data_IF_240503867833
#
_entry.id   IF_240503867833
#
_cell.length_a   1.000
_cell.length_b   1.000
_cell.length_c   1.000
_cell.angle_alpha   90.00
_cell.angle_beta   90.00
_cell.angle_gamma   90.00
#
_symmetry.space_group_name_H-M   'P 1'
#
loop_
_entity.id
_entity.type
_entity.pdbx_description
1 polymer ?
#
# COMPACT_ATOMS: atom_id res chain seq x y z
N UNK A 1 14.22 -58.04 0.25
CA UNK A 1 15.10 -57.21 0.21
C UNK A 1 15.03 -56.88 -0.95
N UNK A 2 14.44 -55.87 -1.78
CA UNK A 2 15.21 -54.33 -1.32
C UNK A 2 14.00 -53.13 -2.25
N UNK A 3 13.30 -51.93 -1.22
CA UNK A 3 12.76 -51.27 -1.76
C UNK A 3 13.55 -50.06 -2.20
N UNK A 4 13.61 -50.03 -3.40
CA UNK A 4 14.43 -48.37 -3.76
C UNK A 4 13.63 -47.57 -4.00
N UNK A 5 13.30 -47.01 -2.44
CA UNK A 5 12.32 -45.65 -2.50
C UNK A 5 14.04 -44.38 -3.12
N UNK A 6 13.72 -44.29 -4.70
CA UNK A 6 14.30 -43.35 -4.88
C UNK A 6 13.35 -41.82 -4.66
N UNK A 7 14.07 -40.95 -2.59
CA UNK A 7 14.11 -39.78 -2.76
C UNK A 7 14.39 -38.81 -3.76
N UNK A 8 13.47 -38.59 -4.85
CA UNK A 8 13.93 -37.13 -5.09
C UNK A 8 13.96 -36.02 -4.34
N UNK A 9 15.04 -35.73 -3.25
CA UNK A 9 15.10 -34.16 -3.08
C UNK A 9 15.03 -33.14 -4.23
N UNK A 10 13.61 -33.02 -4.19
CA UNK A 10 13.40 -31.51 -4.87
C UNK A 10 14.27 -30.74 -4.27
N UNK A 11 15.52 -29.84 -4.91
CA UNK A 11 15.73 -29.01 -3.97
C UNK A 11 14.24 -27.71 -3.71
N UNK A 12 14.19 -28.00 -2.40
CA UNK A 12 13.70 -27.08 -1.59
C UNK A 12 14.04 -25.52 -2.04
N UNK A 13 13.17 -25.06 -2.73
CA UNK A 13 13.78 -23.52 -3.34
C UNK A 13 12.76 -22.69 -1.86
N UNK A 14 13.72 -22.55 -1.24
CA UNK A 14 13.50 -21.82 0.25
C UNK A 14 13.17 -20.32 -0.22
N UNK A 15 12.70 -19.58 -0.81
CA UNK A 15 12.50 -18.09 -1.10
C UNK A 15 12.11 -17.34 0.27
N UNK A 16 12.66 -16.48 0.27
CA UNK A 16 12.40 -15.38 1.59
C UNK A 16 11.73 -14.15 1.37
N UNK A 17 10.53 -13.71 2.02
CA UNK A 17 10.07 -12.35 2.44
C UNK A 17 10.74 -11.51 2.67
N UNK A 18 11.06 -9.91 1.77
CA UNK A 18 12.32 -8.59 2.30
C UNK A 18 11.14 -7.83 3.11
N UNK A 19 11.89 -7.46 3.92
CA UNK A 19 10.83 -6.71 5.09
C UNK A 19 11.60 -5.50 5.00
N UNK A 20 10.40 -4.38 4.01
CA UNK A 20 11.28 -3.03 3.92
C UNK A 20 10.22 -2.23 3.41
N UNK A 21 10.64 -0.51 3.75
CA UNK A 21 9.48 0.07 3.33
C UNK A 21 10.50 1.31 2.97
N UNK A 22 10.22 2.52 1.57
CA UNK A 22 10.65 3.39 1.29
C UNK A 22 11.10 4.49 2.42
N UNK A 23 12.22 4.79 2.79
CA UNK A 23 12.47 6.54 3.51
C UNK A 23 11.77 7.19 4.11
N UNK A 24 10.88 7.57 2.69
CA UNK A 24 9.57 8.68 3.26
C UNK A 24 8.68 8.23 4.01
N UNK A 25 8.64 7.16 3.66
CA UNK A 25 7.51 6.34 4.73
C UNK A 25 7.26 6.40 5.92
N UNK A 26 8.27 6.47 6.09
CA UNK A 26 8.92 6.61 7.96
C UNK A 26 7.49 8.07 8.90
N UNK A 27 7.83 8.86 7.89
CA UNK A 27 7.28 9.73 8.58
C UNK A 27 5.67 10.20 7.93
N UNK A 28 5.62 8.90 6.77
CA UNK A 28 4.02 9.18 5.89
C UNK A 28 3.28 7.88 5.71
N UNK A 29 3.48 7.54 7.01
CA UNK A 29 2.84 6.01 7.03
C UNK A 29 1.61 5.77 6.27
N UNK A 30 0.86 6.58 6.56
CA UNK A 30 -1.01 6.88 6.17
C UNK A 30 -0.95 6.62 4.48
N UNK A 31 0.20 7.02 3.83
CA UNK A 31 -0.02 7.39 2.01
C UNK A 31 -0.41 5.61 1.81
N UNK A 32 0.51 4.78 2.43
CA UNK A 32 0.06 3.44 2.39
C UNK A 32 -1.08 2.73 2.28
N UNK A 33 -1.92 3.52 3.04
CA UNK A 33 -3.34 2.79 3.27
C UNK A 33 -3.29 1.39 4.41
N UNK A 34 -2.03 1.03 4.93
CA UNK A 34 -2.16 -0.16 5.78
C UNK A 34 -2.08 0.60 7.43
N UNK A 35 -3.21 -0.20 8.06
CA UNK A 35 -3.60 0.45 9.72
C UNK A 35 -2.29 0.25 10.28
N UNK A 36 -1.32 -0.92 10.21
CA UNK A 36 0.11 -0.73 11.07
C UNK A 36 1.22 -0.62 10.46
N UNK A 37 2.24 -0.24 11.11
CA UNK A 37 3.52 -0.05 10.71
C UNK A 37 4.36 -0.88 11.59
N UNK A 38 5.31 -1.90 11.00
CA UNK A 38 5.69 -2.94 12.27
C UNK A 38 7.16 -2.33 12.25
N UNK A 39 6.97 -2.87 13.66
CA UNK A 39 8.03 -1.71 14.70
C UNK A 39 9.63 -2.31 14.28
N UNK A 40 9.75 -3.49 14.06
CA UNK A 40 10.95 -3.83 13.19
C UNK A 40 11.51 -3.55 11.72
N UNK A 41 10.43 -3.08 10.93
CA UNK A 41 10.24 -2.35 9.61
C UNK A 41 11.49 -1.51 9.26
N UNK A 42 12.00 -2.20 8.14
CA UNK A 42 13.16 -1.09 7.77
C UNK A 42 12.76 -0.22 6.93
N UNK A 43 13.53 1.15 7.10
CA UNK A 43 13.13 1.75 6.15
C UNK A 43 14.37 2.65 5.42
N UNK A 44 14.59 2.13 3.99
CA UNK A 44 15.88 1.98 3.15
C UNK A 44 15.64 1.78 2.16
N UNK A 45 16.23 2.51 1.05
CA UNK A 45 16.83 2.45 -0.31
C UNK A 45 16.81 1.47 -0.96
N UNK A 46 17.29 0.38 -0.36
CA UNK A 46 17.46 -1.28 -0.88
C UNK A 46 16.06 -1.68 -1.05
N UNK A 47 14.73 -1.09 -0.34
CA UNK A 47 13.73 -1.64 -0.52
C UNK A 47 12.97 -1.40 -2.46
N UNK A 48 13.49 -0.16 -2.74
CA UNK A 48 13.38 0.45 -3.70
C UNK A 48 14.03 -0.48 -5.36
N UNK A 49 15.28 -0.22 -4.53
CA UNK A 49 16.42 -0.91 -6.59
C UNK A 49 16.27 -2.00 -6.23
N UNK A 50 16.10 -3.04 -5.57
CA UNK A 50 16.13 -4.58 -5.87
C UNK A 50 17.77 -4.43 -5.16
N UNK A 51 18.45 -6.27 -5.12
CA UNK A 51 19.77 -6.20 -4.71
C UNK A 51 20.00 -7.66 -5.14
N UNK A 52 20.95 -7.96 -5.20
CA UNK A 52 21.72 -9.83 -5.52
C UNK A 52 21.34 -10.42 -3.70
N UNK A 53 21.54 -9.46 -3.04
CA UNK A 53 21.53 -10.00 -1.70
C UNK A 53 20.97 -8.98 -0.77
N UNK A 54 20.34 -9.60 0.17
CA UNK A 54 19.76 -8.46 1.13
C UNK A 54 20.56 -8.71 2.88
N UNK A 55 20.60 -7.40 3.41
CA UNK A 55 21.01 -7.69 4.79
C UNK A 55 19.91 -8.52 5.62
N UNK A 56 20.42 -9.24 6.53
CA UNK A 56 19.75 -10.56 7.21
C UNK A 56 18.55 -9.93 7.97
N UNK A 57 18.72 -8.47 8.65
CA UNK A 57 17.57 -8.04 9.42
C UNK A 57 16.34 -7.67 8.74
N UNK A 58 16.50 -7.50 6.77
CA UNK A 58 15.53 -7.39 6.21
C UNK A 58 14.62 -8.44 5.40
N UNK A 59 15.33 -9.56 6.02
CA UNK A 59 15.28 -10.73 5.65
C UNK A 59 13.83 -11.49 6.54
N UNK A 60 12.67 -12.29 6.20
CA UNK A 60 11.52 -12.79 7.12
C UNK A 60 11.91 -14.97 6.32
N UNK A 61 11.68 -15.75 6.96
CA UNK A 61 12.10 -16.80 6.22
C UNK A 61 10.74 -17.51 6.39
N UNK A 62 9.57 -16.84 7.01
CA UNK A 62 8.48 -17.69 7.03
C UNK A 62 7.48 -16.41 7.37
N UNK A 63 6.24 -16.66 6.20
CA UNK A 63 5.23 -15.60 7.11
C UNK A 63 4.06 -16.62 7.26
N UNK A 64 2.86 -16.08 7.51
CA UNK A 64 1.66 -16.86 8.55
C UNK A 64 0.86 -16.32 7.62
N UNK A 65 0.68 -15.56 6.20
CA UNK A 65 0.17 -15.48 5.04
C UNK A 65 0.52 -15.58 3.74
N UNK A 66 0.94 -14.42 3.41
CA UNK A 66 2.06 -14.39 2.04
C UNK A 66 2.82 -12.83 2.06
N UNK A 67 3.89 -13.02 1.34
CA UNK A 67 4.80 -11.92 1.21
C UNK A 67 4.09 -11.01 0.38
N UNK A 68 3.92 -10.02 0.45
CA UNK A 68 3.69 -8.58 -0.13
C UNK A 68 4.62 -7.66 -0.76
N UNK A 69 4.36 -7.33 -2.19
CA UNK A 69 4.89 -5.57 -2.13
C UNK A 69 3.84 -5.02 -2.67
N UNK A 70 4.24 -3.64 -2.71
CA UNK A 70 3.20 -2.41 -2.66
C UNK A 70 4.24 -1.49 -3.60
N UNK A 71 3.25 -0.56 -4.10
CA UNK A 71 3.97 0.25 -5.44
C UNK A 71 3.25 1.44 -5.02
N UNK A 72 3.47 2.47 -4.79
CA UNK A 72 2.83 3.73 -4.50
C UNK A 72 3.51 4.94 -5.28
N UNK A 73 2.40 5.67 -6.50
CA UNK A 73 3.34 6.96 -6.81
C UNK A 73 2.79 8.19 -5.79
N UNK A 74 3.97 8.61 -5.08
CA UNK A 74 3.31 9.78 -4.28
C UNK A 74 4.31 11.06 -4.76
N UNK A 75 4.18 12.40 -5.50
CA UNK A 75 4.64 13.28 -5.03
C UNK A 75 5.73 13.17 -6.45
N UNK A 76 5.42 12.67 -7.45
CA UNK A 76 6.45 12.39 -8.60
C UNK A 76 7.55 11.17 -8.44
N UNK A 77 6.75 10.35 -7.09
CA UNK A 77 8.13 9.37 -6.83
C UNK A 77 7.68 8.34 -6.59
N UNK A 78 8.18 7.27 -6.80
CA UNK A 78 7.49 5.63 -6.23
C UNK A 78 8.01 5.49 -5.01
N UNK A 79 6.97 4.71 -3.68
CA UNK A 79 7.58 4.61 -2.47
C UNK A 79 6.99 2.88 -2.56
N UNK A 80 7.92 1.95 -1.90
CA UNK A 80 7.64 0.73 -2.04
C UNK A 80 7.36 0.23 -0.47
N UNK A 81 6.59 -0.81 -0.14
CA UNK A 81 6.33 -1.12 0.83
C UNK A 81 6.88 -2.56 0.77
N UNK A 82 7.31 -3.81 1.57
CA UNK A 82 7.33 -5.45 1.35
C UNK A 82 7.45 -5.63 2.50
N UNK A 83 7.19 -6.91 2.88
CA UNK A 83 7.06 -7.92 3.93
C UNK A 83 6.00 -8.93 3.67
N UNK A 84 5.58 -9.74 4.80
CA UNK A 84 4.85 -10.46 5.23
C UNK A 84 3.08 -9.67 5.56
N UNK A 85 2.39 -9.94 4.79
CA UNK A 85 1.01 -9.42 4.78
C UNK A 85 1.08 -9.03 6.11
N UNK A 86 0.43 -9.79 6.70
CA UNK A 86 -0.03 -10.05 8.40
C UNK A 86 0.65 -9.34 9.33
N UNK A 87 1.55 -8.69 9.09
CA UNK A 87 2.19 -7.90 9.93
C UNK A 87 1.95 -6.68 9.84
N UNK A 88 1.44 -5.98 8.97
CA UNK A 88 0.90 -4.66 8.27
C UNK A 88 -0.34 -4.58 8.40
N UNK A 89 -1.25 -5.69 8.98
CA UNK A 89 -3.00 -5.56 8.81
C UNK A 89 -2.87 -5.96 10.75
N UNK A 90 -4.34 -5.71 10.73
CA UNK A 90 -5.15 -5.85 12.18
C UNK A 90 -5.34 -7.13 12.69
N UNK A 91 -4.71 -8.25 13.53
CA UNK A 91 -5.34 -9.48 13.96
C UNK A 91 -6.47 -9.43 14.47
N UNK A 92 -7.85 -10.20 13.65
CA UNK A 92 -9.01 -10.52 13.90
C UNK A 92 -9.83 -9.59 13.89
N UNK A 93 -9.69 -8.29 12.92
CA UNK A 93 -10.94 -7.00 12.52
C UNK A 93 -10.94 -7.33 11.13
N UNK A 94 -9.90 -8.48 10.15
CA UNK A 94 -10.51 -8.53 8.90
C UNK A 94 -10.28 -9.78 8.67
N UNK A 95 -11.22 -10.33 8.03
CA UNK A 95 -11.04 -12.31 7.69
C UNK A 95 -10.44 -12.17 6.49
N UNK A 96 -9.29 -11.64 6.14
CA UNK A 96 -8.33 -10.70 4.80
C UNK A 96 -6.94 -12.06 4.88
N UNK A 97 -7.20 -13.44 5.42
CA UNK A 97 -6.48 -13.93 5.46
C UNK A 97 -6.45 -13.99 3.55
N UNK A 98 -5.37 -13.59 2.62
CA UNK A 98 -4.92 -13.59 1.53
C UNK A 98 -4.03 -14.79 1.88
N UNK A 99 -4.75 -15.90 0.91
CA UNK A 99 -4.14 -16.89 0.77
C UNK A 99 -3.24 -17.48 -0.85
N UNK A 100 -4.33 -16.53 -1.22
CA UNK A 100 -3.68 -16.76 -3.26
C UNK A 100 -3.07 -15.93 -3.15
N UNK A 101 -2.07 -16.10 -4.43
CA UNK A 101 -1.01 -15.38 -5.09
C UNK A 101 -2.37 -14.29 -5.93
N UNK A 102 -1.60 -12.80 -5.93
CA UNK A 102 -2.48 -11.85 -6.12
C UNK A 102 -1.48 -10.72 -6.87
N UNK A 103 -2.14 -10.36 -8.48
CA UNK A 103 -1.34 -9.01 -8.23
C UNK A 103 -2.33 -8.09 -9.13
N UNK A 104 -2.28 -6.89 -8.51
CA UNK A 104 -3.37 -5.98 -9.20
C UNK A 104 -2.56 -4.31 -9.83
N UNK A 105 -3.00 -3.52 -10.41
CA UNK A 105 -2.03 -2.60 -10.54
C UNK A 105 -3.08 -1.79 -11.15
N UNK A 106 -3.00 0.07 -11.65
CA UNK A 106 -3.69 0.53 -12.02
C UNK A 106 -3.16 1.63 -12.83
N UNK A 107 -3.22 2.42 -13.68
CA UNK A 107 -2.54 3.66 -14.06
C UNK A 107 -3.14 4.66 -13.34
N UNK A 108 -2.18 5.47 -12.94
CA UNK A 108 -2.84 6.64 -12.02
C UNK A 108 -2.52 7.94 -13.27
N UNK A 109 -3.34 8.56 -13.98
CA UNK A 109 -3.48 9.22 -14.88
C UNK A 109 -2.85 11.14 -14.60
N UNK A 110 -3.10 11.58 -13.51
CA UNK A 110 -2.70 12.45 -12.95
C UNK A 110 -1.15 13.00 -12.30
N UNK A 111 -0.36 11.58 -12.49
CA UNK A 111 0.83 11.68 -12.08
C UNK A 111 2.18 11.29 -12.82
N UNK A 112 3.62 12.12 -13.04
CA UNK A 112 4.22 11.57 -13.69
C UNK A 112 5.19 10.93 -12.63
N UNK A 113 5.70 9.90 -13.05
CA UNK A 113 7.33 9.49 -12.32
C UNK A 113 8.31 9.68 -13.21
N UNK A 114 9.66 10.28 -12.84
CA UNK A 114 10.82 10.23 -13.42
C UNK A 114 11.23 8.69 -13.66
N UNK A 115 11.57 8.58 -14.90
CA UNK A 115 12.63 6.84 -15.37
C UNK A 115 13.26 7.28 -15.72
N UNK A 116 14.44 5.85 -15.44
CA UNK A 116 15.46 6.29 -16.17
C UNK A 116 16.45 6.97 -14.91
N UNK A 117 17.77 6.62 -15.56
CA UNK A 117 19.21 7.19 -14.45
C UNK A 117 19.02 9.23 -14.84
N UNK A 118 18.80 9.73 -15.58
CA UNK A 118 19.47 11.01 -16.25
C UNK A 118 18.37 11.96 -15.35
N UNK A 119 17.37 11.41 -15.25
CA UNK A 119 15.94 12.46 -14.67
C UNK A 119 15.38 13.61 -15.37
N UNK A 120 15.64 13.08 -16.28
CA UNK A 120 14.89 14.08 -17.60
C UNK A 120 13.46 13.11 -18.50
N UNK A 121 13.29 12.28 -18.15
CA UNK A 121 12.14 11.27 -19.05
C UNK A 121 11.22 10.77 -17.73
N UNK A 122 9.55 11.36 -18.21
CA UNK A 122 8.67 11.16 -17.41
C UNK A 122 7.65 9.64 -17.65
N UNK A 123 7.46 9.16 -16.98
CA UNK A 123 6.33 8.51 -17.66
C UNK A 123 5.29 8.07 -16.55
N UNK A 124 4.10 7.84 -17.07
CA UNK A 124 2.38 7.86 -16.55
C UNK A 124 2.59 6.97 -15.42
N UNK A 125 2.14 7.16 -14.41
CA UNK A 125 2.58 6.39 -13.16
C UNK A 125 1.62 5.33 -13.09
N UNK A 126 2.15 4.37 -12.43
CA UNK A 126 1.37 3.14 -12.07
C UNK A 126 1.54 2.69 -10.56
N UNK A 127 0.26 2.50 -9.68
CA UNK A 127 0.09 2.06 -8.43
C UNK A 127 0.05 0.64 -8.46
N UNK A 128 0.45 -0.28 -7.35
CA UNK A 128 0.83 -1.90 -7.54
C UNK A 128 0.37 -2.88 -6.38
N UNK A 129 -0.56 -3.79 -6.35
CA UNK A 129 0.17 -4.37 -5.28
C UNK A 129 0.40 -6.07 -5.65
N UNK A 130 1.27 -6.70 -5.09
CA UNK A 130 1.31 -8.29 -5.31
C UNK A 130 1.71 -8.67 -4.26
N UNK A 131 0.97 -10.45 -4.03
CA UNK A 131 0.34 -11.38 -2.97
C UNK A 131 1.69 -12.40 -3.39
N UNK A 132 2.59 -13.34 -3.00
CA UNK A 132 3.07 -14.48 -3.80
C UNK A 132 3.66 -15.30 -2.34
N UNK A 133 3.28 -16.50 -2.74
CA UNK A 133 3.87 -17.69 -2.03
C UNK A 133 5.40 -17.95 -1.46
N UNK A 134 5.90 -18.04 -0.68
CA UNK A 134 7.36 -18.55 -0.20
C UNK A 134 7.36 -20.10 -1.12
N UNK A 135 8.43 -20.33 -1.33
CA UNK A 135 8.93 -21.26 -1.91
C UNK A 135 8.54 -21.34 -3.60
N UNK A 136 8.22 -20.58 -3.78
CA UNK A 136 7.61 -20.47 -5.39
C UNK A 136 8.87 -20.03 -6.78
N UNK A 137 9.41 -19.21 -5.39
CA UNK A 137 10.41 -18.00 -6.77
C UNK A 137 12.00 -18.23 -6.27
N UNK A 138 12.94 -17.89 -7.13
CA UNK A 138 14.40 -18.69 -6.50
C UNK A 138 15.18 -17.96 -5.88
N UNK A 139 14.75 -16.97 -5.39
CA UNK A 139 15.26 -15.79 -4.11
C UNK A 139 14.66 -15.24 -3.37
N UNK A 140 13.93 -14.23 -3.61
CA UNK A 140 12.91 -13.52 -2.58
C UNK A 140 11.50 -13.35 -3.49
N UNK A 141 10.75 -13.98 -2.77
CA UNK A 141 9.04 -13.91 -3.25
C UNK A 141 8.22 -12.36 -3.77
N UNK A 142 8.75 -11.14 -2.60
CA UNK A 142 8.33 -10.06 -3.04
C UNK A 142 9.03 -9.01 -3.43
N UNK A 143 9.85 -9.54 -4.53
CA UNK A 143 10.82 -8.69 -5.26
C UNK A 143 10.56 -8.16 -6.55
N UNK A 144 9.64 -8.21 -7.12
CA UNK A 144 9.25 -8.28 -8.53
C UNK A 144 8.71 -6.68 -9.03
N UNK A 145 8.48 -6.18 -7.82
CA UNK A 145 8.20 -4.37 -8.44
C UNK A 145 9.65 -4.09 -7.88
N UNK A 146 10.07 -3.55 -8.89
CA UNK A 146 11.48 -3.24 -8.49
C UNK A 146 11.56 -1.74 -9.06
N UNK A 147 12.16 -0.51 -8.88
CA UNK A 147 12.67 0.64 -9.43
C UNK A 147 12.57 0.91 -11.16
N UNK A 148 13.52 -0.03 -11.16
CA UNK A 148 14.40 -0.59 -12.67
C UNK A 148 13.20 -1.36 -13.94
N UNK A 149 12.42 -2.14 -13.05
CA UNK A 149 11.30 -2.62 -14.08
C UNK A 149 10.08 -1.63 -14.45
N UNK A 150 10.34 -0.55 -13.94
CA UNK A 150 9.10 0.70 -14.07
C UNK A 150 9.58 1.62 -14.92
N UNK A 151 11.43 2.06 -15.40
CA UNK A 151 12.10 2.18 -16.49
C UNK A 151 11.45 1.57 -18.32
N UNK A 152 10.72 0.88 -17.93
CA UNK A 152 10.05 0.62 -19.22
C UNK A 152 8.97 0.64 -19.65
N UNK A 153 8.43 0.32 -20.70
CA UNK A 153 6.89 0.13 -20.50
C UNK A 153 5.95 -0.21 -19.77
N UNK A 154 5.53 0.18 -18.19
CA UNK A 154 5.41 -0.30 -16.94
C UNK A 154 3.76 -0.76 -17.20
N UNK A 155 2.98 -0.66 -17.74
CA UNK A 155 2.22 -1.23 -17.98
C UNK A 155 1.66 -2.70 -18.54
N UNK A 156 2.88 -3.10 -19.33
CA UNK A 156 2.88 -3.86 -20.46
C UNK A 156 4.12 -4.67 -19.61
N UNK A 157 4.93 -4.52 -18.77
CA UNK A 157 5.84 -5.08 -17.62
C UNK A 157 4.75 -5.93 -16.57
N UNK A 158 4.04 -4.99 -16.03
CA UNK A 158 2.35 -5.37 -15.01
C UNK A 158 1.86 -6.97 -15.68
N UNK A 159 1.69 -6.40 -17.14
CA UNK A 159 0.38 -7.22 -17.85
C UNK A 159 1.57 -8.71 -18.34
N UNK A 160 2.20 -8.57 -18.82
CA UNK A 160 3.10 -9.70 -19.68
C UNK A 160 4.05 -10.35 -18.66
N UNK A 161 4.49 -9.83 -18.09
CA UNK A 161 5.68 -9.78 -17.25
C UNK A 161 5.32 -11.17 -15.89
N UNK A 162 4.44 -9.44 -15.16
CA UNK A 162 3.96 -10.19 -13.78
C UNK A 162 2.42 -10.60 -13.56
N UNK A 163 1.65 -10.63 -15.41
CA UNK A 163 0.16 -11.33 -15.33
C UNK A 163 -0.37 -10.63 -14.19
N UNK A 164 -0.20 -9.08 -13.98
CA UNK A 164 -1.43 -8.29 -13.33
C UNK A 164 -2.36 -8.15 -13.87
N UNK A 165 -3.23 -7.83 -12.81
CA UNK A 165 -4.68 -7.74 -13.69
C UNK A 165 -4.82 -6.11 -13.20
N UNK A 166 -5.22 -5.37 -14.40
CA UNK A 166 -5.31 -4.11 -14.60
C UNK A 166 -6.50 -4.11 -13.65
N UNK A 167 -6.80 -2.89 -12.49
CA UNK A 167 -8.14 -2.65 -11.98
C UNK A 167 -9.36 -1.81 -12.89
N UNK A 168 -10.68 -1.65 -12.15
CA UNK A 168 -11.37 -1.05 -12.93
C UNK A 168 -11.22 0.43 -12.40
N UNK A 169 -11.69 1.64 -12.79
CA UNK A 169 -12.01 2.65 -12.44
C UNK A 169 -13.08 2.73 -11.21
N UNK A 170 -13.32 3.70 -10.39
CA UNK A 170 -14.90 3.76 -9.71
C UNK A 170 -14.54 5.35 -9.24
N UNK A 171 -16.13 5.60 -9.46
CA UNK A 171 -16.26 7.35 -9.27
C UNK A 171 -16.85 7.36 -8.05
N UNK A 172 -15.96 7.75 -6.91
CA UNK A 172 -16.63 7.97 -5.40
C UNK A 172 -16.92 9.57 -5.05
N UNK A 173 -17.22 9.74 -4.05
CA UNK A 173 -17.34 10.73 -3.37
C UNK A 173 -16.17 11.37 -2.88
N UNK A 174 -16.01 12.37 -3.29
CA UNK A 174 -14.60 13.28 -2.28
C UNK A 174 -15.24 14.33 -1.30
N UNK A 175 -14.52 14.46 -0.17
CA UNK A 175 -15.12 15.08 0.90
C UNK A 175 -14.52 14.97 1.96
N UNK A 176 -14.25 16.00 2.58
CA UNK A 176 -13.26 16.16 3.89
C UNK A 176 -14.32 17.37 5.29
N UNK A 177 -14.76 16.56 6.14
CA UNK A 177 -15.27 17.17 7.47
C UNK A 177 -14.02 17.15 8.75
N UNK A 178 -13.87 18.08 9.06
CA UNK A 178 -13.46 18.41 10.72
C UNK A 178 -14.20 19.21 11.89
N UNK A 179 -14.42 19.21 12.58
CA UNK A 179 -15.24 19.53 13.75
C UNK A 179 -15.94 20.49 13.48
N UNK A 180 -16.86 20.29 12.40
CA UNK A 180 -17.78 21.47 11.58
C UNK A 180 -17.61 22.11 10.87
N UNK A 181 -16.51 22.19 10.16
CA UNK A 181 -15.45 22.54 8.93
C UNK A 181 -15.95 21.58 8.16
N UNK A 182 -15.84 22.16 6.67
CA UNK A 182 -15.79 21.38 5.42
C UNK A 182 -16.81 20.66 5.49
N UNK A 183 -17.11 19.72 4.37
CA UNK A 183 -18.51 19.07 3.34
C UNK A 183 -18.63 17.24 4.05
N UNK A 184 -19.74 17.31 4.83
CA UNK A 184 -19.92 15.89 4.71
C UNK A 184 -20.88 15.25 4.08
N UNK A 185 -20.90 16.04 2.46
CA UNK A 185 -21.84 15.57 1.54
C UNK A 185 -21.20 14.74 0.51
N UNK A 186 -21.87 14.76 -0.68
CA UNK A 186 -21.79 13.72 -1.92
C UNK A 186 -21.35 15.28 -3.07
N UNK A 187 -21.13 16.28 -3.09
CA UNK A 187 -21.18 17.18 -4.21
C UNK A 187 -20.14 16.92 -4.80
N UNK A 188 -18.71 16.88 -4.07
CA UNK A 188 -17.43 16.47 -5.22
C UNK A 188 -17.08 14.86 -5.15
N UNK A 189 -16.66 14.67 -6.59
CA UNK A 189 -16.39 13.49 -7.28
C UNK A 189 -14.70 13.26 -7.22
N UNK A 190 -14.05 12.17 -7.10
CA UNK A 190 -12.90 11.61 -7.79
C UNK A 190 -13.14 9.87 -8.43
N UNK A 191 -11.68 10.07 -9.19
CA UNK A 191 -11.78 8.34 -9.92
C UNK A 191 -10.61 7.92 -9.66
N UNK A 192 -10.85 6.98 -9.12
CA UNK A 192 -9.69 5.75 -8.84
C UNK A 192 -10.08 4.61 -8.78
N UNK A 193 -9.32 3.99 -8.51
CA UNK A 193 -9.32 2.05 -8.39
C UNK A 193 -10.21 1.69 -7.38
N UNK A 194 -10.12 2.65 -6.40
CA UNK A 194 -10.98 2.49 -4.79
C UNK A 194 -11.97 3.38 -4.28
N UNK A 195 -12.26 3.52 -3.61
CA UNK A 195 -12.99 4.71 -2.74
C UNK A 195 -12.39 4.17 -1.14
N UNK A 196 -12.06 5.23 -1.05
CA UNK A 196 -11.66 5.05 0.53
C UNK A 196 -12.78 6.17 1.39
N UNK A 197 -12.70 5.83 2.64
CA UNK A 197 -13.33 6.89 3.67
C UNK A 197 -12.57 6.41 4.78
N UNK A 198 -12.55 7.11 5.81
CA UNK A 198 -11.91 7.07 6.88
C UNK A 198 -13.21 8.09 7.62
N UNK A 199 -13.88 7.52 8.87
CA UNK A 199 -14.98 8.14 9.66
C UNK A 199 -14.57 7.89 11.51
N UNK A 200 -14.56 9.00 12.23
CA UNK A 200 -13.97 8.92 13.27
C UNK A 200 -13.21 10.29 14.05
N UNK A 201 -12.62 9.84 14.42
CA UNK A 201 -11.74 11.68 15.64
C UNK A 201 -10.41 11.75 15.22
N UNK A 202 -9.94 12.82 15.16
CA UNK A 202 -8.75 13.40 14.88
C UNK A 202 -8.81 14.28 15.99
N UNK A 203 -7.69 13.88 17.24
CA UNK A 203 -7.19 14.92 18.52
C UNK A 203 -8.79 15.28 18.85
N UNK A 204 -9.96 14.37 19.15
CA UNK A 204 -10.50 14.10 19.80
C UNK A 204 -12.07 14.59 19.34
N UNK A 205 -11.86 15.30 17.91
CA UNK A 205 -12.45 15.93 17.13
C UNK A 205 -13.22 14.92 16.06
N UNK A 206 -14.58 15.25 15.67
CA UNK A 206 -14.66 13.93 14.35
C UNK A 206 -14.16 14.79 12.93
N UNK A 207 -13.79 13.51 12.44
CA UNK A 207 -13.48 13.59 11.18
C UNK A 207 -13.91 12.61 10.32
N UNK A 208 -14.01 13.43 9.28
CA UNK A 208 -14.88 12.42 8.16
C UNK A 208 -13.91 12.55 6.57
N UNK A 209 -12.84 11.92 5.99
CA UNK A 209 -12.23 11.87 4.97
C UNK A 209 -12.58 10.78 3.94
N UNK A 210 -13.74 11.06 2.41
CA UNK A 210 -13.57 10.47 1.42
C UNK A 210 -12.85 10.71 0.72
N UNK A 211 -12.31 9.80 -0.58
CA UNK A 211 -11.65 9.95 -1.67
C UNK A 211 -11.33 8.73 -2.73
N UNK A 212 -10.13 8.99 -3.10
CA UNK A 212 -10.51 7.88 -4.12
C UNK A 212 -8.96 7.36 -3.90
N UNK A 213 -8.34 6.21 -3.92
CA UNK A 213 -7.24 5.26 -4.00
C UNK A 213 -6.68 5.06 -5.09
N UNK A 214 -5.39 4.99 -5.74
CA UNK A 214 -5.26 4.20 -6.86
C UNK A 214 -5.12 2.40 -6.78
N UNK A 215 -4.42 2.26 -5.31
CA UNK A 215 -4.65 1.02 -5.11
C UNK A 215 -5.23 0.92 -3.57
N UNK A 216 -5.08 -0.62 -3.17
CA UNK A 216 -5.48 -1.33 -1.87
C UNK A 216 -4.56 -2.11 -1.86
N UNK A 217 -3.96 -2.12 -0.63
CA UNK A 217 -3.23 -3.21 0.62
C UNK A 217 -3.82 -4.46 0.54
N UNK A 218 -5.21 -4.12 0.17
CA UNK A 218 -6.42 -5.23 0.45
C UNK A 218 -7.08 -6.26 -0.33
N UNK A 219 -7.48 -7.11 -0.52
CA UNK A 219 -7.57 -7.64 -1.86
C UNK A 219 -9.36 -7.91 -2.04
N UNK A 220 -10.07 -7.77 -1.02
CA UNK A 220 -11.53 -7.35 -1.00
C UNK A 220 -11.91 -6.41 -0.29
N UNK A 221 -12.84 -5.60 -0.08
CA UNK A 221 -13.42 -4.13 0.40
C UNK A 221 -13.44 -4.54 1.79
N UNK A 222 -13.11 -3.97 2.11
CA UNK A 222 -12.57 -3.71 3.85
C UNK A 222 -12.87 -2.99 5.03
N UNK A 223 -13.21 -2.47 6.10
CA UNK A 223 -13.14 -1.73 7.20
C UNK A 223 -12.56 -2.12 8.05
N UNK A 224 -11.11 -1.00 8.31
CA UNK A 224 -10.44 -1.65 9.58
C UNK A 224 -10.44 -0.59 10.44
N UNK A 225 -10.26 -0.56 11.85
CA UNK A 225 -10.16 0.01 12.60
C UNK A 225 -8.98 0.68 12.84
N UNK A 226 -8.09 2.26 12.73
CA UNK A 226 -7.20 2.76 12.66
C UNK A 226 -6.54 3.45 13.99
N UNK A 227 -5.78 3.29 14.56
CA UNK A 227 -4.89 3.81 15.56
C UNK A 227 -3.43 4.70 15.26
N UNK A 228 -3.64 5.60 14.65
CA UNK A 228 -2.21 6.00 14.47
C UNK A 228 -1.94 7.29 15.64
N UNK A 229 -0.58 7.32 15.98
CA UNK A 229 -0.57 8.55 16.73
C UNK A 229 0.75 8.73 15.56
N UNK A 230 1.07 10.28 15.18
CA UNK A 230 1.67 10.97 14.64
C UNK A 230 2.23 12.23 14.74
N UNK A 231 3.59 12.23 15.08
CA UNK A 231 3.98 14.00 15.41
C UNK A 231 4.59 14.50 14.00
N UNK A 232 3.80 15.54 14.45
CA UNK A 232 4.26 16.56 12.73
C UNK A 232 5.34 17.35 13.59
N UNK A 233 6.63 17.21 13.18
CA UNK A 233 7.98 18.40 13.55
C UNK A 233 7.32 19.33 12.73
N UNK A 234 6.84 20.55 12.85
CA UNK A 234 6.41 22.10 12.48
C UNK A 234 5.02 21.84 11.78
N UNK A 235 3.93 21.18 12.49
CA UNK A 235 2.77 20.92 11.78
C UNK A 235 1.94 21.06 10.08
N UNK A 236 1.05 20.60 9.79
CA UNK A 236 0.40 21.04 8.66
C UNK A 236 0.62 21.73 7.35
N UNK A 237 1.42 22.96 7.53
CA UNK A 237 1.01 24.11 7.04
C UNK A 237 2.23 24.11 5.88
N UNK A 238 1.94 24.30 4.06
CA UNK A 238 2.65 24.48 3.54
C UNK A 238 3.41 25.96 3.71
N UNK A 239 4.68 25.68 3.43
CA UNK A 239 5.62 26.91 2.79
C UNK A 239 6.62 27.67 4.01
N UNK A 240 6.32 27.60 5.14
CA UNK A 240 6.59 28.09 6.69
C UNK A 240 8.65 27.64 7.12
N UNK A 241 9.66 28.62 6.43
CA UNK A 241 10.37 28.60 6.83
C UNK A 241 10.72 28.33 7.96
N UNK A 242 12.36 27.14 7.99
CA UNK A 242 12.61 26.64 9.89
C UNK A 242 12.69 27.74 10.16
N UNK A 243 11.48 27.91 11.36
CA UNK A 243 11.75 29.12 12.47
C UNK A 243 11.50 27.87 13.77
N UNK A 244 12.85 28.26 14.63
CA UNK A 244 13.34 27.14 15.45
C UNK A 244 12.77 26.89 16.86
N UNK A 245 11.93 27.28 16.86
CA UNK A 245 10.76 26.75 17.69
C UNK A 245 9.09 26.52 17.40
N UNK A 246 9.28 25.55 16.66
CA UNK A 246 7.57 24.85 15.90
C UNK A 246 7.20 23.69 16.82
N UNK A 247 6.44 23.95 17.85
CA UNK A 247 6.15 22.68 18.86
C UNK A 247 5.48 21.46 18.13
N UNK A 248 6.19 20.44 18.60
CA UNK A 248 5.46 19.50 17.80
C UNK A 248 4.16 19.26 17.93
N UNK A 249 2.93 19.00 16.99
CA UNK A 249 1.71 18.54 16.99
C UNK A 249 1.44 17.46 16.90
N UNK A 250 1.30 16.91 17.84
CA UNK A 250 0.21 15.09 17.92
C UNK A 250 -0.72 15.22 17.22
N UNK A 251 -0.77 14.62 16.45
CA UNK A 251 -2.12 14.17 15.56
C UNK A 251 -2.49 12.54 16.15
N UNK A 252 -3.44 12.13 17.05
CA UNK A 252 -4.25 10.96 17.40
C UNK A 252 -5.14 10.80 16.74
N UNK A 253 -5.03 9.46 15.42
CA UNK A 253 -6.33 9.54 14.59
C UNK A 253 -6.95 8.35 14.91
N UNK A 254 -8.13 8.08 15.74
CA UNK A 254 -9.20 6.81 16.18
C UNK A 254 -9.94 6.85 15.12
N UNK A 255 -9.79 5.67 14.30
CA UNK A 255 -11.17 6.04 13.06
C UNK A 255 -11.23 4.74 12.57
N UNK A 256 -12.45 4.55 11.95
CA UNK A 256 -12.62 3.24 10.70
C UNK A 256 -12.22 3.72 9.18
N UNK A 257 -11.51 2.95 8.97
CA UNK A 257 -11.04 3.09 7.33
C UNK A 257 -11.16 2.31 6.39
N UNK A 258 -11.83 3.03 5.77
CA UNK A 258 -12.31 1.69 4.54
C UNK A 258 -12.15 1.45 2.95
N UNK A 259 -11.92 0.00 2.11
CA UNK A 259 -11.41 0.40 0.82
C UNK A 259 -12.70 -0.09 0.26
N UNK A 260 -12.99 0.07 -0.76
CA UNK A 260 -14.17 -0.41 -1.45
C UNK A 260 -14.39 -0.24 -3.10
N UNK A 261 -15.02 -1.28 -3.82
CA UNK A 261 -14.80 -1.32 -4.90
C UNK A 261 -16.45 -1.10 -5.20
N UNK A 262 -16.94 -0.27 -6.85
CA UNK A 262 -18.19 -0.17 -6.77
C UNK A 262 -18.75 -1.59 -6.74
N UNK A 263 -18.33 -2.82 -6.49
CA UNK A 263 -19.49 -3.80 -6.48
C UNK A 263 -20.36 -4.19 -5.76
N UNK A 264 -19.70 -3.73 -4.59
CA UNK A 264 -20.19 -4.17 -3.26
C UNK A 264 -21.80 -3.47 -3.01
N UNK A 265 -22.95 -4.17 -3.02
CA UNK A 265 -24.00 -4.07 -2.57
C UNK A 265 -24.41 -4.39 -1.44
N UNK A 266 -23.83 -5.01 -0.53
CA UNK A 266 -23.69 -6.06 0.59
C UNK A 266 -23.62 -5.70 1.67
N UNK A 267 -22.77 -4.35 1.80
CA UNK A 267 -22.48 -4.16 3.39
C UNK A 267 -23.66 -2.81 3.87
N UNK A 268 -24.02 -2.53 4.85
CA UNK A 268 -24.80 -1.72 5.28
C UNK A 268 -24.02 -0.27 5.37
N UNK A 269 -22.42 -0.16 5.72
CA UNK A 269 -21.51 0.78 5.86
C UNK A 269 -20.98 1.18 4.98
N UNK A 270 -20.72 0.55 3.83
CA UNK A 270 -20.27 0.65 1.93
C UNK A 270 -21.44 1.84 1.79
N UNK A 271 -22.75 1.56 2.62
CA UNK A 271 -23.45 3.12 1.95
C UNK A 271 -22.36 4.47 2.41
N UNK A 272 -21.51 4.53 3.23
CA UNK A 272 -21.47 5.89 3.95
C UNK A 272 -19.94 6.34 3.10
N UNK A 273 -19.34 5.38 2.15
CA UNK A 273 -18.37 5.45 1.16
C UNK A 273 -19.18 5.51 -0.28
N UNK A 274 -20.10 6.39 -0.19
CA UNK A 274 -21.19 6.43 -1.39
C UNK A 274 -20.38 6.49 -2.90
N UNK A 275 -21.11 5.83 -3.62
CA UNK A 275 -20.90 5.67 -5.09
C UNK A 275 -21.95 6.86 -5.98
N UNK A 276 -21.25 7.57 -6.79
CA UNK A 276 -22.32 8.06 -7.52
C UNK A 276 -22.88 7.36 -8.44
N UNK A 277 -24.54 7.03 -8.57
CA UNK A 277 -25.42 6.43 -9.03
C UNK A 277 -24.95 6.66 -10.33
#
# INVERSE_FOLDING_TARGET
MLFLLFLLELPFVSSKCVQCASPNLQNQWQLTGLARQPANLQFHTFCENGGAAYPDNMLTPSCSTLCFEMVIPVENQYHFVRGCHDDFIEKGVTAQQVRDEKCLFTNVTDQLVAVGNDGTNYAPAVAAVRFAQIGKDTDYANMKLIKSAFEKEISKYMVETLQCIATQSANCVKSMYYDGTGADNNKESCTGAYCTSVDGYLNGKRYVERGCAPISPYLDNVCLTIKTNSSFHSGPGNGGVISREKRSVDAILDATQCFCTKRSRRFSWVRKAWLQA
#
